data_IF_545020773825
#
_entry.id   IF_545020773825
#
_cell.length_a   1.000
_cell.length_b   1.000
_cell.length_c   1.000
_cell.angle_alpha   90.00
_cell.angle_beta   90.00
_cell.angle_gamma   90.00
#
_symmetry.space_group_name_H-M   'P 1'
#
loop_
_entity.id
_entity.type
_entity.pdbx_description
1 polymer ?
#
# COMPACT_ATOMS: atom_id res chain seq x y z
N UNK A 1 -39.92 36.62 -48.11
CA UNK A 1 -38.79 35.49 -48.33
C UNK A 1 -37.34 36.21 -46.99
N UNK A 2 -37.02 36.87 -47.08
CA UNK A 2 -35.93 37.21 -46.28
C UNK A 2 -36.06 36.79 -44.34
N UNK A 3 -37.74 36.87 -44.01
CA UNK A 3 -38.42 36.72 -42.68
C UNK A 3 -38.28 34.97 -42.27
N UNK A 4 -38.58 34.29 -43.66
CA UNK A 4 -38.51 33.22 -43.33
C UNK A 4 -37.46 32.68 -43.22
N UNK A 5 -36.54 32.90 -44.05
CA UNK A 5 -35.11 32.09 -43.72
C UNK A 5 -34.28 32.54 -42.32
N UNK A 6 -34.55 33.53 -42.03
CA UNK A 6 -33.94 34.14 -40.51
C UNK A 6 -34.77 33.05 -39.39
N UNK A 7 -35.84 32.59 -39.49
CA UNK A 7 -36.64 32.29 -38.64
C UNK A 7 -36.53 30.62 -38.73
N UNK A 8 -35.84 30.11 -40.07
CA UNK A 8 -35.34 28.60 -40.05
C UNK A 8 -34.12 28.68 -39.50
N UNK A 9 -32.87 29.57 -39.77
CA UNK A 9 -32.14 29.37 -38.97
C UNK A 9 -31.87 29.83 -37.56
N UNK A 10 -32.61 30.27 -36.93
CA UNK A 10 -32.91 30.33 -35.76
C UNK A 10 -33.48 28.94 -35.32
N UNK A 11 -34.23 28.30 -35.96
CA UNK A 11 -34.50 27.11 -35.25
C UNK A 11 -33.63 26.12 -35.11
N UNK A 12 -32.80 26.41 -36.50
CA UNK A 12 -31.79 25.19 -36.91
C UNK A 12 -30.60 25.28 -35.48
N UNK A 13 -30.07 26.77 -35.11
CA UNK A 13 -29.63 26.71 -34.03
C UNK A 13 -30.01 25.84 -32.75
N UNK A 14 -31.17 25.53 -32.44
CA UNK A 14 -31.31 25.51 -31.42
C UNK A 14 -31.85 23.75 -31.20
N UNK A 15 -30.91 23.21 -32.19
CA UNK A 15 -31.14 21.24 -32.29
C UNK A 15 -29.55 21.07 -31.47
N UNK A 16 -28.45 22.22 -31.66
CA UNK A 16 -27.09 21.40 -31.21
C UNK A 16 -26.58 21.02 -30.11
N UNK A 17 -27.65 21.53 -29.24
CA UNK A 17 -27.71 21.86 -27.95
C UNK A 17 -28.12 20.18 -27.14
N UNK A 18 -27.10 19.45 -27.16
CA UNK A 18 -27.52 18.02 -26.32
C UNK A 18 -26.67 16.45 -27.20
N UNK A 19 -25.50 16.94 -27.26
CA UNK A 19 -24.59 15.72 -27.61
C UNK A 19 -23.42 15.70 -26.36
N UNK A 20 -23.71 16.34 -25.11
CA UNK A 20 -22.54 16.19 -24.16
C UNK A 20 -23.16 14.87 -23.77
N UNK A 21 -23.01 13.50 -24.03
CA UNK A 21 -23.05 12.69 -23.93
C UNK A 21 -21.94 12.56 -22.28
N UNK A 22 -21.80 13.44 -21.85
CA UNK A 22 -21.01 13.63 -20.26
C UNK A 22 -21.30 12.11 -19.40
N UNK A 23 -20.34 10.72 -19.87
CA UNK A 23 -20.46 9.83 -18.63
C UNK A 23 -21.01 10.45 -17.50
N UNK A 24 -22.40 10.12 -17.52
CA UNK A 24 -23.10 10.72 -15.71
C UNK A 24 -22.59 8.66 -15.53
N UNK A 25 -21.07 8.96 -15.08
CA UNK A 25 -20.53 7.63 -14.08
C UNK A 25 -21.47 8.27 -12.80
N UNK A 26 -22.52 7.73 -12.03
CA UNK A 26 -23.15 7.65 -10.91
C UNK A 26 -22.13 8.01 -9.95
N UNK A 27 -22.12 8.83 -9.17
CA UNK A 27 -21.22 9.15 -8.17
C UNK A 27 -21.25 7.83 -7.19
N UNK A 28 -20.13 6.51 -7.55
CA UNK A 28 -20.26 6.17 -6.40
C UNK A 28 -20.17 6.17 -4.69
N UNK A 29 -21.03 5.80 -3.98
CA UNK A 29 -20.84 6.52 -2.54
C UNK A 29 -19.38 6.19 -2.02
N UNK A 30 -18.74 6.34 -1.00
CA UNK A 30 -17.27 6.35 -0.32
C UNK A 30 -17.83 4.69 -0.03
N UNK A 31 -16.21 3.76 -0.10
CA UNK A 31 -16.39 2.49 1.09
C UNK A 31 -16.61 2.65 2.70
N UNK A 32 -17.27 1.61 3.12
CA UNK A 32 -17.25 0.96 4.46
C UNK A 32 -15.85 0.07 5.11
N UNK A 33 -15.97 -0.19 6.30
CA UNK A 33 -15.03 -1.08 6.69
C UNK A 33 -13.47 -0.30 7.64
N UNK A 34 -13.40 -1.39 8.04
CA UNK A 34 -11.87 -0.79 8.67
C UNK A 34 -11.37 -0.90 7.86
N UNK A 35 -9.49 -0.61 7.50
CA UNK A 35 -8.25 -0.63 6.92
C UNK A 35 -8.29 -2.32 7.43
N UNK A 36 -7.68 -2.22 6.18
CA UNK A 36 -7.24 -4.16 6.25
C UNK A 36 -8.08 -4.83 6.97
N UNK A 37 -9.64 -4.83 6.55
CA UNK A 37 -10.49 -5.69 6.78
C UNK A 37 -11.39 -6.14 5.26
N UNK A 38 -11.87 -7.64 5.15
CA UNK A 38 -12.08 -8.17 3.81
C UNK A 38 -13.50 -8.81 4.19
N UNK A 39 -14.45 -8.80 3.92
CA UNK A 39 -15.41 -9.42 3.77
C UNK A 39 -16.22 -10.68 2.61
N UNK A 40 -16.26 -12.05 3.25
CA UNK A 40 -16.16 -12.84 2.40
C UNK A 40 -17.12 -13.15 2.21
N UNK A 41 -17.82 -13.48 1.12
CA UNK A 41 -19.61 -13.44 1.52
C UNK A 41 -19.30 -14.99 0.89
N UNK A 42 -19.88 -15.67 1.65
CA UNK A 42 -19.44 -17.65 1.78
C UNK A 42 -20.77 -17.92 2.10
N UNK A 43 -21.39 -19.22 1.89
CA UNK A 43 -21.96 -19.50 2.52
C UNK A 43 -21.46 -20.66 3.89
N UNK A 44 -22.32 -20.31 5.41
CA UNK A 44 -22.21 -20.81 6.63
C UNK A 44 -21.25 -22.39 6.27
N UNK A 45 -21.86 -23.54 5.88
CA UNK A 45 -21.54 -24.80 5.26
C UNK A 45 -20.11 -24.71 5.07
N UNK A 46 -19.79 -23.64 3.64
CA UNK A 46 -18.51 -23.58 3.28
C UNK A 46 -17.05 -22.84 4.26
N UNK A 47 -18.08 -21.45 4.93
CA UNK A 47 -17.01 -21.21 5.79
C UNK A 47 -16.55 -21.79 6.94
N UNK A 48 -17.26 -22.92 7.22
CA UNK A 48 -17.19 -23.70 8.49
C UNK A 48 -16.87 -25.23 8.43
N UNK A 49 -16.35 -25.21 6.54
CA UNK A 49 -15.58 -26.09 6.06
C UNK A 49 -14.20 -25.98 5.56
N UNK A 50 -13.57 -26.31 4.35
CA UNK A 50 -11.92 -26.89 4.05
C UNK A 50 -12.15 -25.44 3.14
N UNK A 51 -13.31 -25.18 2.30
CA UNK A 51 -13.22 -23.60 1.73
C UNK A 51 -12.43 -22.45 2.81
N UNK A 52 -13.64 -22.28 4.09
CA UNK A 52 -13.48 -21.48 5.05
C UNK A 52 -11.93 -21.53 5.89
N UNK A 53 -11.47 -22.51 5.98
CA UNK A 53 -9.85 -23.09 6.68
C UNK A 53 -9.38 -22.66 5.83
N UNK A 54 -8.74 -22.68 4.71
CA UNK A 54 -7.87 -22.27 3.67
C UNK A 54 -7.98 -20.43 3.45
N UNK A 55 -9.10 -20.29 3.38
CA UNK A 55 -9.22 -18.64 3.80
C UNK A 55 -9.09 -18.23 4.54
N UNK A 56 -8.90 -18.67 5.88
CA UNK A 56 -8.34 -18.24 7.20
C UNK A 56 -6.87 -18.24 7.38
N UNK A 57 -6.39 -19.58 6.82
CA UNK A 57 -5.31 -19.80 6.71
C UNK A 57 -4.28 -18.75 5.81
N UNK A 58 -4.94 -18.38 4.94
CA UNK A 58 -3.96 -17.58 4.03
C UNK A 58 -4.34 -15.77 4.42
N UNK A 59 -5.91 -15.67 4.79
CA UNK A 59 -6.04 -14.34 5.13
C UNK A 59 -5.46 -13.85 6.64
N UNK A 60 -5.99 -14.82 7.42
CA UNK A 60 -5.17 -14.82 8.57
C UNK A 60 -4.20 -15.18 8.91
N UNK A 61 -3.13 -15.49 8.14
CA UNK A 61 -1.91 -15.94 8.52
C UNK A 61 -1.11 -14.21 8.91
N UNK A 62 -0.06 -14.78 9.84
CA UNK A 62 0.47 -13.72 10.76
C UNK A 62 1.51 -12.23 9.73
N UNK A 63 1.22 -11.57 9.86
CA UNK A 63 2.24 -10.16 9.16
C UNK A 63 3.51 -10.20 9.29
N UNK A 64 4.09 -10.67 8.39
CA UNK A 64 5.61 -10.65 8.67
C UNK A 64 6.24 -9.17 9.27
N UNK A 65 7.08 -9.73 10.69
CA UNK A 65 8.11 -8.80 10.85
C UNK A 65 7.46 -7.42 12.25
N UNK A 66 6.26 -8.39 12.63
CA UNK A 66 5.82 -7.72 13.97
C UNK A 66 5.81 -8.00 14.99
N UNK A 67 6.05 -7.98 16.12
CA UNK A 67 6.57 -8.05 17.60
C UNK A 67 4.97 -8.74 18.11
N UNK A 68 4.28 -8.15 17.95
CA UNK A 68 2.87 -8.92 18.18
C UNK A 68 2.60 -10.06 16.77
N UNK A 69 1.54 -11.34 17.12
CA UNK A 69 1.07 -11.87 16.16
C UNK A 69 -0.43 -11.15 15.32
N UNK A 70 -0.56 -10.49 14.39
CA UNK A 70 -1.25 -10.10 13.87
C UNK A 70 -1.70 -10.19 12.09
N UNK A 71 -2.97 -10.86 12.34
CA UNK A 71 -2.82 -11.26 11.14
C UNK A 71 -2.99 -10.22 9.66
N UNK A 72 -3.02 -11.29 8.39
CA UNK A 72 -2.53 -9.73 7.34
C UNK A 72 -4.33 -9.39 6.97
N UNK A 73 -4.90 -9.76 7.19
CA UNK A 73 -6.32 -9.41 7.47
C UNK A 73 -7.70 -9.45 8.35
N UNK A 74 -8.11 -8.64 8.51
CA UNK A 74 -9.45 -8.99 9.43
C UNK A 74 -10.44 -9.22 8.90
N UNK A 75 -11.24 -10.80 8.85
CA UNK A 75 -12.11 -11.08 8.33
C UNK A 75 -13.22 -10.57 8.23
N UNK A 76 -14.84 -10.59 7.86
CA UNK A 76 -15.79 -10.70 8.39
C UNK A 76 -16.79 -11.89 7.50
N UNK A 77 -17.27 -12.69 8.00
CA UNK A 77 -18.11 -13.34 7.05
C UNK A 77 -19.59 -13.14 6.83
N UNK A 78 -20.33 -13.40 5.81
CA UNK A 78 -21.73 -12.87 5.73
C UNK A 78 -22.13 -14.22 4.66
N UNK A 79 -23.49 -14.55 4.97
CA UNK A 79 -24.09 -15.52 3.74
C UNK A 79 -24.19 -14.72 2.67
N UNK A 80 -24.77 -15.49 1.37
CA UNK A 80 -24.95 -14.79 0.17
C UNK A 80 -26.23 -13.98 0.15
N UNK A 81 -27.90 -14.73 1.18
CA UNK A 81 -28.20 -14.23 1.45
C UNK A 81 -28.78 -12.82 2.06
N UNK A 82 -27.68 -12.43 2.91
CA UNK A 82 -27.42 -11.56 3.64
C UNK A 82 -26.45 -10.35 3.19
N UNK A 83 -26.06 -10.55 1.90
CA UNK A 83 -25.56 -9.64 1.12
C UNK A 83 -26.39 -8.13 0.31
N UNK A 84 -26.63 -7.81 1.18
CA UNK A 84 -27.83 -6.31 1.22
C UNK A 84 -26.87 -5.28 0.59
N UNK A 85 -27.17 -3.75 0.44
CA UNK A 85 -26.61 -2.92 0.02
C UNK A 85 -25.74 -1.98 0.86
N UNK A 86 -25.74 -2.35 2.14
CA UNK A 86 -25.10 -1.54 3.56
C UNK A 86 -23.61 -2.83 3.12
N UNK A 87 -23.35 -4.03 3.16
CA UNK A 87 -22.39 -4.83 3.00
C UNK A 87 -21.73 -4.60 1.57
N UNK A 88 -22.72 -4.63 0.47
CA UNK A 88 -21.70 -3.75 -1.06
C UNK A 88 -20.84 -2.86 -0.79
N UNK A 89 -20.67 -1.67 0.13
CA UNK A 89 -20.24 -0.55 -0.45
C UNK A 89 -19.11 -1.23 0.44
N UNK A 90 -18.67 -2.49 0.95
CA UNK A 90 -17.63 -2.85 2.09
C UNK A 90 -15.82 -2.63 0.97
N UNK A 91 -14.86 -2.24 1.88
CA UNK A 91 -13.65 -1.38 0.81
C UNK A 91 -12.99 -2.79 -0.24
N UNK A 92 -13.09 -4.27 0.58
CA UNK A 92 -12.88 -5.20 0.49
C UNK A 92 -13.76 -6.36 0.16
N UNK A 93 -13.87 -7.00 -0.96
CA UNK A 93 -15.18 -8.28 -1.34
C UNK A 93 -14.18 -9.26 -1.55
N UNK A 94 -14.62 -10.44 -1.28
CA UNK A 94 -14.54 -12.08 -1.76
C UNK A 94 -15.62 -11.94 -2.00
N UNK A 95 -16.52 -12.75 -2.78
CA UNK A 95 -17.72 -13.37 -3.55
C UNK A 95 -17.50 -14.55 -3.88
N UNK A 96 -17.88 -15.59 -3.30
CA UNK A 96 -17.95 -16.93 -3.91
C UNK A 96 -19.37 -16.84 -4.62
N UNK A 97 -19.44 -17.23 -5.71
CA UNK A 97 -20.62 -17.85 -6.55
C UNK A 97 -20.33 -19.61 -6.74
N UNK A 98 -20.50 -20.12 -6.03
CA UNK A 98 -21.04 -21.77 -5.85
C UNK A 98 -21.97 -22.46 -6.31
N UNK A 99 -22.00 -22.76 -7.81
CA UNK A 99 -23.23 -23.28 -8.57
C UNK A 99 -23.00 -24.50 -9.78
N UNK A 100 -23.56 -25.88 -9.21
CA UNK A 100 -23.27 -26.72 -9.98
C UNK A 100 -23.54 -26.29 -11.86
N UNK A 101 -24.07 -25.18 -11.85
CA UNK A 101 -24.21 -24.73 -13.49
C UNK A 101 -23.40 -24.34 -14.26
N UNK A 102 -22.53 -24.08 -13.10
CA UNK A 102 -21.02 -23.20 -13.55
C UNK A 102 -20.35 -24.11 -14.40
N UNK A 103 -20.07 -23.84 -15.87
CA UNK A 103 -19.10 -24.32 -16.92
C UNK A 103 -17.81 -24.01 -17.10
N UNK A 104 -17.95 -22.82 -16.71
CA UNK A 104 -16.26 -21.99 -16.30
C UNK A 104 -15.91 -21.41 -15.13
N UNK A 105 -15.08 -21.89 -14.68
CA UNK A 105 -14.38 -21.67 -12.75
C UNK A 105 -13.71 -20.73 -12.78
N UNK A 106 -13.06 -20.30 -12.22
CA UNK A 106 -12.44 -18.51 -12.02
C UNK A 106 -12.67 -17.76 -11.32
N UNK A 107 -11.00 -16.91 -11.33
CA UNK A 107 -11.45 -15.98 -10.58
C UNK A 107 -11.71 -14.37 -11.51
N UNK A 108 -12.34 -13.61 -11.05
CA UNK A 108 -12.54 -12.50 -11.45
C UNK A 108 -12.34 -11.01 -10.93
N UNK A 109 -11.48 -10.21 -10.93
CA UNK A 109 -11.03 -8.70 -10.12
C UNK A 109 -11.70 -7.73 -10.91
N UNK A 110 -12.47 -7.52 -9.91
CA UNK A 110 -13.26 -5.95 -10.48
C UNK A 110 -13.14 -4.61 -9.44
N UNK A 111 -13.52 -3.49 -9.94
CA UNK A 111 -12.54 -2.06 -9.19
C UNK A 111 -13.56 -1.61 -9.19
N UNK A 112 -14.31 -0.78 -8.06
CA UNK A 112 -15.64 0.16 -8.23
C UNK A 112 -16.65 -0.51 -8.40
N UNK A 113 -17.12 -1.18 -8.04
CA UNK A 113 -18.31 -1.70 -7.98
C UNK A 113 -19.74 -1.35 -7.78
N UNK A 114 -19.16 -1.09 -6.25
CA UNK A 114 -20.81 -0.88 -5.72
C UNK A 114 -20.73 0.74 -4.68
N UNK A 115 -18.78 1.14 -4.68
CA UNK A 115 -18.23 1.77 -3.93
C UNK A 115 -16.97 2.26 -4.25
N UNK A 116 -16.41 3.48 -3.84
CA UNK A 116 -15.31 3.87 -4.13
C UNK A 116 -14.32 4.44 -2.91
N UNK A 117 -13.03 4.23 -3.18
CA UNK A 117 -12.26 2.98 -3.72
C UNK A 117 -12.34 1.39 -3.64
N UNK A 118 -13.29 0.47 -4.07
CA UNK A 118 -13.17 -0.92 -3.79
C UNK A 118 -12.82 -1.83 -4.64
N UNK A 119 -12.26 -2.78 -3.98
CA UNK A 119 -11.60 -3.83 -4.70
C UNK A 119 -12.63 -4.88 -4.13
N UNK A 120 -13.25 -5.75 -5.45
CA UNK A 120 -13.62 -6.60 -5.50
C UNK A 120 -13.36 -8.00 -5.91
N UNK A 121 -13.51 -9.42 -5.83
CA UNK A 121 -12.64 -10.55 -6.43
C UNK A 121 -14.27 -11.64 -5.98
N UNK A 122 -14.40 -12.14 -7.57
CA UNK A 122 -15.30 -12.85 -7.60
C UNK A 122 -14.98 -14.23 -7.86
N UNK A 123 -15.38 -15.33 -7.00
CA UNK A 123 -14.27 -16.45 -7.50
C UNK A 123 -15.85 -17.42 -7.74
N UNK A 124 -15.80 -18.04 -8.99
CA UNK A 124 -17.16 -18.97 -9.75
C UNK A 124 -16.31 -20.69 -9.64
N UNK A 125 -17.22 -21.06 -9.48
CA UNK A 125 -17.39 -22.74 -9.18
C UNK A 125 -18.27 -23.51 -9.02
N UNK A 126 -17.84 -24.48 -9.74
CA UNK A 126 -19.47 -25.79 -9.42
C UNK A 126 -19.41 -26.43 -8.34
N UNK A 127 -18.79 -26.50 -7.53
CA UNK A 127 -18.93 -27.24 -5.54
C UNK A 127 -17.55 -26.22 -5.21
N UNK A 128 -17.86 -26.48 -3.91
CA UNK A 128 -17.20 -26.07 -2.89
C UNK A 128 -15.06 -26.86 -2.64
N UNK A 129 -15.12 -27.50 -3.54
CA UNK A 129 -14.06 -28.56 -3.61
C UNK A 129 -13.41 -27.40 -5.04
N UNK A 130 -13.75 -27.54 -5.90
CA UNK A 130 -13.21 -26.33 -6.47
C UNK A 130 -13.01 -24.99 -6.21
N UNK A 131 -13.49 -24.65 -5.58
CA UNK A 131 -13.79 -23.10 -5.40
C UNK A 131 -12.44 -23.41 -4.20
N UNK A 132 -12.07 -23.90 -3.21
CA UNK A 132 -11.05 -24.17 -2.54
C UNK A 132 -9.65 -24.24 -3.22
N UNK A 133 -9.78 -25.16 -4.41
CA UNK A 133 -9.11 -25.22 -5.39
C UNK A 133 -8.55 -23.65 -5.79
N UNK A 134 -9.28 -22.96 -6.52
CA UNK A 134 -8.92 -21.96 -7.37
C UNK A 134 -8.39 -20.69 -6.06
N UNK A 135 -8.85 -21.03 -5.06
CA UNK A 135 -8.62 -19.78 -3.50
C UNK A 135 -7.64 -20.18 -3.32
N UNK A 136 -6.64 -21.38 -2.87
CA UNK A 136 -5.44 -22.25 -2.68
C UNK A 136 -4.16 -21.59 -3.33
N UNK A 137 -4.95 -21.76 -5.45
CA UNK A 137 -3.65 -21.56 -6.38
C UNK A 137 -3.75 -20.09 -6.33
N UNK A 138 -4.73 -19.34 -6.15
CA UNK A 138 -4.17 -17.87 -6.33
C UNK A 138 -4.54 -17.10 -5.03
N UNK A 139 -4.33 -17.88 -4.04
CA UNK A 139 -4.07 -17.26 -2.32
C UNK A 139 -3.19 -15.82 -2.68
N UNK A 140 -1.81 -15.88 -3.12
CA UNK A 140 -0.97 -14.94 -3.32
C UNK A 140 -0.96 -13.22 -3.91
N UNK A 141 -1.96 -13.75 -5.29
CA UNK A 141 -2.50 -12.80 -6.02
C UNK A 141 -3.55 -12.26 -5.32
N UNK A 142 -4.50 -12.99 -4.69
CA UNK A 142 -5.63 -12.07 -3.70
C UNK A 142 -4.80 -11.51 -2.97
N UNK A 143 -4.10 -12.04 -1.95
CA UNK A 143 -3.56 -10.95 -0.87
C UNK A 143 -2.39 -9.89 -1.61
N UNK A 144 -2.14 -10.04 -2.42
CA UNK A 144 -1.30 -8.58 -3.03
C UNK A 144 -2.07 -7.70 -3.95
N UNK A 145 -3.33 -8.48 -4.62
CA UNK A 145 -4.27 -7.43 -4.68
C UNK A 145 -5.45 -6.50 -3.48
N UNK A 146 -5.71 -7.02 -2.42
CA UNK A 146 -5.66 -6.56 -1.40
C UNK A 146 -4.86 -5.69 -1.13
N UNK A 147 -3.31 -5.95 -0.05
CA UNK A 147 -2.20 -4.77 0.28
C UNK A 147 -2.22 -3.80 -0.78
N UNK A 148 -2.48 -3.71 -2.23
CA UNK A 148 -1.87 -2.84 -3.74
C UNK A 148 -3.33 -2.11 -3.33
N UNK A 149 -5.00 -2.49 -3.23
CA UNK A 149 -5.73 -1.61 -2.90
C UNK A 149 -5.69 -1.10 -1.40
N UNK A 150 -5.08 -1.45 -0.46
CA UNK A 150 -5.14 -0.78 0.42
C UNK A 150 -4.11 0.28 0.64
N UNK A 151 -2.93 0.10 0.24
CA UNK A 151 -1.63 0.47 -0.45
C UNK A 151 -1.86 1.76 -1.36
N UNK A 152 -2.75 1.88 -2.62
CA UNK A 152 -4.09 2.77 -3.25
C UNK A 152 -4.91 4.08 -2.66
N UNK A 153 -5.04 3.30 -1.87
CA UNK A 153 -6.53 4.23 -0.93
C UNK A 153 -5.28 5.09 -0.17
N UNK A 154 -4.42 4.91 0.86
CA UNK A 154 -3.24 5.52 1.58
C UNK A 154 -2.51 6.03 0.81
N UNK A 155 -2.02 5.84 -0.13
CA UNK A 155 -1.31 6.91 -0.79
C UNK A 155 -2.33 8.34 -1.52
N UNK A 156 -3.69 7.56 -2.00
CA UNK A 156 -4.49 9.02 -2.72
C UNK A 156 -5.34 9.80 -1.64
N UNK A 157 -5.32 9.29 -0.08
CA UNK A 157 -5.40 10.03 0.92
C UNK A 157 -4.28 11.27 1.44
N UNK A 158 -3.09 10.01 1.36
CA UNK A 158 -1.81 11.03 1.45
C UNK A 158 -1.56 12.10 0.68
N UNK A 159 -1.73 11.95 -0.71
CA UNK A 159 -1.19 13.20 -1.68
C UNK A 159 -3.08 14.29 -1.85
N UNK A 160 -4.19 13.60 -1.36
CA UNK A 160 -5.47 14.64 -1.30
C UNK A 160 -5.04 15.76 0.71
N UNK A 161 -4.19 15.30 1.40
CA UNK A 161 -3.95 15.94 2.41
C UNK A 161 -2.25 16.00 2.72
N UNK A 162 -1.70 16.62 1.50
CA UNK A 162 -0.31 16.12 1.30
C UNK A 162 0.11 17.04 2.52
N UNK A 163 1.57 17.01 3.10
CA UNK A 163 2.02 18.02 3.51
C UNK A 163 3.01 18.94 2.44
N UNK A 164 3.10 19.68 1.58
CA UNK A 164 3.56 20.19 0.63
C UNK A 164 5.05 20.39 0.30
N UNK A 165 5.93 20.94 1.48
CA UNK A 165 6.91 21.45 2.13
C UNK A 165 7.72 20.18 1.96
N UNK A 166 7.48 18.91 2.27
CA UNK A 166 8.58 18.04 2.32
C UNK A 166 9.07 16.98 1.24
N UNK A 167 8.24 16.72 -0.03
CA UNK A 167 8.06 16.41 -1.40
C UNK A 167 9.65 17.45 -1.56
N UNK A 168 9.89 18.53 -1.74
CA UNK A 168 10.61 18.76 -2.27
C UNK A 168 12.00 19.09 -1.57
N UNK A 169 12.30 18.60 -0.18
CA UNK A 169 13.31 18.40 0.53
C UNK A 169 13.90 16.81 -0.02
N UNK A 170 12.67 16.01 -0.27
CA UNK A 170 13.47 14.79 -0.55
C UNK A 170 13.94 14.30 -2.18
N UNK A 171 13.48 15.67 -3.03
CA UNK A 171 13.33 15.66 -4.44
C UNK A 171 14.93 15.96 -4.36
N UNK A 172 15.17 17.59 -3.64
CA UNK A 172 16.93 17.67 -3.30
C UNK A 172 18.15 17.06 -3.14
N UNK A 173 17.47 16.06 -2.44
CA UNK A 173 18.19 14.91 -2.21
C UNK A 173 18.81 13.62 -3.17
N UNK A 174 17.57 12.95 -3.85
CA UNK A 174 17.77 11.75 -4.54
C UNK A 174 17.04 12.15 -5.94
N UNK A 175 16.81 13.36 -6.15
CA UNK A 175 16.12 13.62 -7.82
C UNK A 175 14.73 12.61 -8.17
N UNK A 176 14.07 12.67 -6.93
CA UNK A 176 12.74 12.26 -6.96
C UNK A 176 11.93 12.15 -5.13
N UNK A 177 10.86 12.48 -5.40
CA UNK A 177 9.82 13.04 -4.35
C UNK A 177 9.02 11.56 -3.71
N UNK A 178 8.85 11.72 -2.46
CA UNK A 178 7.61 11.06 -1.74
C UNK A 178 6.63 11.92 -1.16
N UNK A 179 5.55 11.50 -1.29
CA UNK A 179 4.02 12.46 -0.33
C UNK A 179 4.07 11.70 1.15
N UNK A 180 3.81 12.61 1.74
CA UNK A 180 3.49 12.77 3.11
C UNK A 180 1.98 13.42 3.30
N UNK A 181 1.66 12.61 4.27
CA UNK A 181 0.57 13.01 4.98
C UNK A 181 0.79 14.26 5.76
N UNK A 182 -0.43 15.30 6.03
CA UNK A 182 -0.13 16.19 7.08
C UNK A 182 -0.09 15.39 8.29
N UNK A 183 0.91 16.54 9.16
CA UNK A 183 1.46 15.51 10.66
C UNK A 183 2.65 15.09 10.57
N UNK A 184 3.13 14.87 9.38
CA UNK A 184 4.86 14.55 9.15
C UNK A 184 5.78 15.75 9.14
N UNK A 185 6.80 16.05 9.49
CA UNK A 185 7.84 16.99 9.94
C UNK A 185 8.92 16.56 9.79
N UNK A 186 9.81 17.61 9.13
CA UNK A 186 11.27 17.42 8.45
C UNK A 186 12.02 17.27 10.23
N UNK A 187 12.47 16.19 10.50
CA UNK A 187 13.67 16.31 11.89
C UNK A 187 14.63 16.01 11.75
N UNK A 188 15.44 15.75 10.71
CA UNK A 188 16.94 15.90 10.87
C UNK A 188 17.32 16.16 8.92
N UNK A 189 18.26 17.44 8.43
CA UNK A 189 18.89 16.72 7.06
C UNK A 189 19.92 17.36 7.11
N UNK A 190 20.65 16.14 6.41
CA UNK A 190 22.46 16.15 5.51
C UNK A 190 22.68 16.51 4.56
N UNK A 191 23.16 16.57 3.90
CA UNK A 191 23.64 16.55 2.57
C UNK A 191 23.22 15.02 1.81
N UNK A 192 23.44 13.70 2.43
CA UNK A 192 22.95 12.15 2.03
C UNK A 192 22.33 11.54 2.62
N UNK A 193 21.17 12.06 3.76
CA UNK A 193 20.01 11.83 4.79
C UNK A 193 19.01 13.13 5.08
N UNK A 194 18.15 12.34 5.24
CA UNK A 194 16.59 12.97 5.16
C UNK A 194 16.06 12.32 6.78
N UNK A 195 15.18 12.63 7.70
CA UNK A 195 14.71 12.02 8.79
C UNK A 195 13.21 12.51 8.47
N UNK A 196 12.01 12.16 8.09
CA UNK A 196 10.99 12.90 8.36
C UNK A 196 9.90 12.26 9.24
N UNK A 197 8.94 12.29 10.06
CA UNK A 197 8.37 11.68 11.15
C UNK A 197 7.39 12.13 11.26
N UNK A 198 5.79 11.75 11.89
CA UNK A 198 4.90 11.80 12.78
C UNK A 198 5.42 11.33 14.22
N UNK A 199 5.24 12.03 14.98
CA UNK A 199 5.66 11.74 16.05
C UNK A 199 4.12 12.21 17.33
N UNK A 200 3.65 11.13 17.72
CA UNK A 200 2.82 11.53 18.63
C UNK A 200 3.01 10.94 20.07
N UNK A 201 2.21 10.56 21.00
CA UNK A 201 3.11 10.57 22.55
C UNK A 201 3.00 9.05 22.72
N UNK A 202 2.31 8.32 21.84
CA UNK A 202 2.99 6.69 22.12
C UNK A 202 2.50 5.92 20.58
N UNK A 203 3.24 6.60 19.82
CA UNK A 203 3.67 6.23 18.31
C UNK A 203 4.12 7.22 17.60
N UNK A 204 5.91 7.03 16.64
CA UNK A 204 6.18 7.41 16.07
C UNK A 204 6.40 6.41 14.49
N UNK A 205 6.21 7.00 13.61
CA UNK A 205 6.00 6.81 12.00
C UNK A 205 6.84 7.91 11.23
N UNK A 206 7.91 7.30 10.90
CA UNK A 206 9.63 7.60 10.68
C UNK A 206 9.41 6.92 9.08
N UNK A 207 9.87 8.13 8.27
CA UNK A 207 10.70 7.75 6.99
C UNK A 207 12.12 8.53 7.23
N UNK A 208 13.28 7.67 6.69
CA UNK A 208 14.70 7.64 5.80
C UNK A 208 14.67 8.25 4.57
N UNK A 209 15.06 8.64 3.90
CA UNK A 209 15.45 8.99 2.84
C UNK A 209 17.11 9.31 2.59
N UNK A 210 17.92 8.54 2.16
CA UNK A 210 19.44 8.75 2.30
C UNK A 210 19.85 7.92 1.04
N UNK A 211 21.37 8.28 0.74
CA UNK A 211 21.72 8.03 -0.70
C UNK A 211 23.64 7.86 0.00
N UNK A 212 24.39 6.99 -1.00
CA UNK A 212 25.68 6.57 -0.88
C UNK A 212 25.74 6.37 -1.70
N UNK A 213 27.70 6.62 -2.39
CA UNK A 213 28.11 5.89 -2.98
C UNK A 213 28.06 4.67 -3.62
N UNK A 214 27.56 4.13 -4.74
CA UNK A 214 27.48 2.54 -5.58
C UNK A 214 29.22 1.69 -5.07
N UNK A 215 29.24 0.69 -4.56
CA UNK A 215 30.15 -0.24 -4.58
C UNK A 215 30.56 -0.74 -5.85
N UNK A 216 31.64 -1.25 -6.57
CA UNK A 216 32.07 -2.17 -7.59
C UNK A 216 31.80 -3.66 -6.79
N UNK A 217 30.35 -4.03 -6.81
CA UNK A 217 30.17 -5.64 -6.63
C UNK A 217 28.37 -5.34 -6.52
N UNK A 218 28.06 -6.49 -5.74
CA UNK A 218 26.66 -6.84 -5.50
C UNK A 218 26.08 -5.54 -4.41
N UNK A 219 25.67 -4.49 -4.13
CA UNK A 219 24.91 -3.53 -3.62
C UNK A 219 23.96 -3.98 -2.69
N UNK A 220 23.40 -5.00 -2.76
CA UNK A 220 21.95 -5.67 -2.59
C UNK A 220 22.00 -6.76 -1.77
N UNK A 221 22.92 -7.28 -1.86
CA UNK A 221 22.77 -8.85 -0.85
C UNK A 221 22.56 -8.12 0.72
N UNK A 222 22.01 -8.98 1.12
CA UNK A 222 21.37 -8.91 2.68
C UNK A 222 22.73 -8.15 3.61
N UNK A 223 23.62 -8.60 3.54
CA UNK A 223 24.72 -8.29 4.22
C UNK A 223 25.30 -6.82 4.22
N UNK A 224 25.65 -6.26 2.80
CA UNK A 224 25.58 -5.29 2.75
C UNK A 224 24.49 -4.06 2.37
N UNK A 225 23.13 -4.41 2.19
CA UNK A 225 22.00 -3.49 2.69
C UNK A 225 22.28 -3.37 4.55
N UNK A 226 21.92 -4.47 5.23
CA UNK A 226 21.91 -4.19 6.79
C UNK A 226 23.34 -3.30 7.55
N UNK A 227 24.43 -3.53 6.46
CA UNK A 227 25.66 -3.17 7.07
C UNK A 227 25.86 -1.71 7.15
N UNK A 228 25.32 -1.26 5.57
CA UNK A 228 25.05 0.14 5.00
C UNK A 228 24.18 0.93 5.79
N UNK A 229 23.09 0.54 6.30
CA UNK A 229 22.01 0.52 6.96
C UNK A 229 22.25 1.03 8.42
N UNK A 230 23.03 0.21 9.23
CA UNK A 230 23.79 0.20 10.15
C UNK A 230 24.42 1.19 10.48
N UNK A 231 25.03 1.39 9.70
CA UNK A 231 26.21 2.57 9.79
C UNK A 231 25.87 3.84 9.48
N UNK A 232 24.49 4.14 8.55
CA UNK A 232 23.99 5.44 8.28
C UNK A 232 23.46 5.78 9.29
N UNK A 233 22.58 4.43 10.24
CA UNK A 233 21.48 4.80 11.20
C UNK A 233 22.50 5.38 12.71
N UNK A 234 23.58 4.69 12.81
CA UNK A 234 23.93 5.45 13.75
C UNK A 234 24.80 6.53 13.44
N UNK A 235 24.62 7.14 12.90
CA UNK A 235 25.16 8.38 12.33
C UNK A 235 24.47 9.37 12.37
N UNK A 236 23.35 9.06 12.18
CA UNK A 236 22.32 10.05 12.06
C UNK A 236 20.95 10.01 12.98
N UNK A 237 20.87 8.87 13.41
CA UNK A 237 19.47 8.43 14.37
C UNK A 237 20.03 7.96 15.73
N UNK A 238 20.18 9.48 16.27
CA UNK A 238 20.83 8.71 18.31
C UNK A 238 19.33 8.22 19.03
N UNK A 239 19.61 7.83 20.00
CA UNK A 239 18.72 7.05 20.96
C UNK A 239 18.60 8.48 22.04
N UNK A 240 17.75 8.05 22.78
CA UNK A 240 17.39 9.20 24.08
C UNK A 240 18.42 9.41 24.96
N UNK A 241 19.21 8.51 25.19
CA UNK A 241 20.58 8.50 26.26
C UNK A 241 21.77 8.55 25.59
N UNK A 242 22.54 8.85 26.23
CA UNK A 242 24.41 8.82 25.10
C UNK A 242 24.48 7.38 24.91
N UNK A 243 25.28 7.62 23.88
CA UNK A 243 25.97 6.19 23.42
C UNK A 243 25.21 4.64 23.33
N UNK A 244 23.36 5.69 23.08
CA UNK A 244 22.36 5.08 21.92
C UNK A 244 22.01 5.33 20.62
N UNK A 245 21.69 4.09 19.48
CA UNK A 245 21.43 4.69 18.11
C UNK A 245 20.61 3.39 17.90
N UNK A 246 19.36 4.08 16.12
CA UNK A 246 18.93 2.69 15.88
C UNK A 246 19.94 2.42 15.23
N UNK A 247 19.59 0.80 14.98
CA UNK A 247 20.34 -0.17 14.38
C UNK A 247 19.36 -1.27 14.13
N UNK A 248 20.08 -2.16 13.25
CA UNK A 248 19.14 -3.63 13.45
C UNK A 248 19.06 -4.53 14.05
N UNK A 249 18.18 -4.73 14.65
CA UNK A 249 17.92 -6.07 15.40
C UNK A 249 18.59 -7.27 15.01
N UNK A 250 18.83 -8.01 15.92
CA UNK A 250 19.92 -9.09 16.01
C UNK A 250 18.68 -10.59 16.03
N UNK A 251 17.74 -10.12 17.03
CA UNK A 251 17.10 -11.36 17.32
C UNK A 251 15.91 -12.30 16.06
N UNK A 252 16.00 -11.04 14.55
CA UNK A 252 15.49 -12.00 13.73
C UNK A 252 16.04 -11.53 12.54
N UNK A 253 16.50 -12.64 11.89
CA UNK A 253 17.19 -12.25 10.83
C UNK A 253 16.48 -11.71 9.33
N UNK A 254 16.85 -10.08 8.96
CA UNK A 254 16.33 -9.45 8.00
C UNK A 254 15.07 -10.25 6.78
N UNK A 255 14.82 -9.86 5.83
CA UNK A 255 14.58 -10.88 4.70
C UNK A 255 14.92 -9.63 3.59
N UNK A 256 15.41 -9.94 2.38
CA UNK A 256 15.46 -9.17 1.16
C UNK A 256 14.61 -10.20 0.04
N UNK A 257 14.15 -8.51 -0.62
CA UNK A 257 13.33 -9.25 -1.80
C UNK A 257 13.19 -8.86 -3.08
N UNK A 258 13.29 -8.88 -4.01
CA UNK A 258 13.45 -7.89 -5.55
C UNK A 258 11.95 -8.23 -5.70
N UNK A 259 12.08 -6.42 -5.90
CA UNK A 259 10.49 -6.34 -6.54
C UNK A 259 10.91 -5.29 -7.65
N UNK A 260 9.11 -5.20 -8.31
CA UNK A 260 9.11 -4.01 -9.52
C UNK A 260 7.90 -3.23 -9.02
N UNK A 261 8.04 -2.21 -8.92
CA UNK A 261 6.82 -1.27 -8.88
C UNK A 261 6.83 0.14 -9.24
N UNK A 262 5.86 0.63 -10.60
CA UNK A 262 5.79 1.35 -11.14
C UNK A 262 7.05 1.72 -11.97
N UNK A 263 7.92 0.87 -12.81
CA UNK A 263 9.59 0.62 -13.63
C UNK A 263 10.56 0.88 -12.78
N UNK A 264 10.27 0.71 -11.45
CA UNK A 264 11.58 1.10 -10.65
C UNK A 264 11.64 -0.28 -10.11
N UNK A 265 12.81 -1.04 -9.80
CA UNK A 265 13.38 -2.27 -9.61
C UNK A 265 14.06 -2.12 -8.16
N UNK A 266 13.78 -2.88 -6.83
CA UNK A 266 14.02 -2.24 -5.29
C UNK A 266 14.57 -3.67 -4.76
N UNK A 267 15.85 -3.45 -4.07
CA UNK A 267 15.78 -4.63 -3.12
C UNK A 267 15.02 -4.06 -1.61
N UNK A 268 13.74 -4.77 -1.33
CA UNK A 268 13.09 -4.53 -0.21
C UNK A 268 13.19 -5.34 0.95
N UNK A 269 14.40 -4.41 1.95
CA UNK A 269 14.43 -5.37 3.36
C UNK A 269 13.35 -5.06 4.19
N UNK A 270 12.74 -6.13 5.04
CA UNK A 270 11.94 -6.51 5.82
C UNK A 270 12.43 -6.99 7.28
N UNK A 271 12.59 -6.25 8.48
CA UNK A 271 13.44 -6.89 9.50
C UNK A 271 12.45 -6.05 11.01
N UNK A 272 13.37 -6.02 12.00
CA UNK A 272 13.06 -5.36 13.25
C UNK A 272 14.09 -4.36 13.35
N UNK A 273 14.41 -2.93 13.72
CA UNK A 273 14.91 -2.11 14.34
C UNK A 273 14.82 -2.08 15.74
N UNK A 274 15.93 -1.95 16.48
CA UNK A 274 16.03 -1.86 17.62
C UNK A 274 16.89 -0.22 18.03
N UNK A 275 17.28 0.12 19.32
CA UNK A 275 18.01 1.49 19.97
C UNK A 275 18.92 1.29 20.43
N UNK A 276 19.79 0.86 19.92
CA UNK A 276 21.36 0.07 20.38
C UNK A 276 21.39 0.48 22.49
N UNK A 277 21.41 -0.53 22.92
CA UNK A 277 21.68 0.19 24.68
C UNK A 277 20.59 0.40 25.27
N UNK A 278 19.45 -0.04 24.24
CA UNK A 278 17.86 0.80 24.75
C UNK A 278 16.69 -0.31 24.38
N UNK A 279 15.70 -0.30 25.27
CA UNK A 279 14.43 -0.97 24.41
C UNK A 279 13.81 -0.85 23.39
N UNK A 280 13.56 0.14 23.41
CA UNK A 280 12.79 0.87 22.29
C UNK A 280 13.02 0.05 20.54
N UNK A 281 12.36 -0.60 20.21
CA UNK A 281 12.22 -1.31 18.68
C UNK A 281 10.74 -1.11 17.97
N UNK A 282 11.15 -1.93 16.94
CA UNK A 282 10.02 -1.99 16.36
C UNK A 282 10.09 -2.56 14.80
N UNK A 283 9.19 -2.64 13.55
CA UNK A 283 9.01 -2.93 12.50
C UNK A 283 10.09 -1.97 11.65
N UNK A 284 10.95 -2.30 10.50
CA UNK A 284 10.64 -1.42 9.74
C UNK A 284 10.85 -2.31 7.99
N UNK A 285 10.56 -1.49 7.00
CA UNK A 285 10.66 -1.78 5.55
C UNK A 285 11.10 -0.73 5.18
N UNK A 286 12.50 -1.26 4.23
CA UNK A 286 13.78 -0.58 3.44
C UNK A 286 13.25 -0.32 1.71
N UNK A 287 13.46 -0.06 1.11
CA UNK A 287 13.54 0.03 -0.50
C UNK A 287 14.93 0.39 -1.02
N UNK A 288 15.97 -0.11 -1.23
CA UNK A 288 17.15 0.25 -2.37
C UNK A 288 17.32 -0.16 -3.13
N UNK A 289 17.61 1.21 -3.84
CA UNK A 289 17.27 1.10 -5.87
C UNK A 289 18.56 2.28 -6.13
N UNK A 290 19.25 1.90 -7.44
CA UNK A 290 20.39 2.88 -8.11
C UNK A 290 19.75 4.45 -8.21
N UNK A 291 20.19 5.01 -8.09
CA UNK A 291 20.01 6.53 -8.62
C UNK A 291 19.93 6.54 -10.38
N UNK A 292 19.55 7.75 -10.82
CA UNK A 292 19.13 7.82 -12.12
C UNK A 292 20.32 7.26 -13.18
N UNK A 293 21.51 8.11 -12.60
CA UNK A 293 22.93 7.81 -13.24
C UNK A 293 23.92 6.61 -12.91
N UNK A 294 23.11 5.86 -12.18
CA UNK A 294 23.91 4.43 -11.54
C UNK A 294 24.87 4.94 -10.74
N UNK A 295 24.89 6.02 -10.07
CA UNK A 295 26.49 6.12 -9.17
C UNK A 295 26.46 5.87 -7.70
N UNK A 296 25.03 6.65 -6.97
CA UNK A 296 24.46 5.95 -5.67
C UNK A 296 23.86 4.78 -5.92
N UNK A 297 23.26 4.55 -4.50
CA UNK A 297 22.28 3.22 -3.60
C UNK A 297 21.65 4.73 -2.83
N UNK A 298 20.29 4.83 -3.67
CA UNK A 298 19.36 5.46 -2.59
C UNK A 298 18.53 4.51 -2.07
N UNK A 299 17.59 5.00 -0.77
CA UNK A 299 17.54 4.01 0.31
C UNK A 299 16.13 4.71 0.46
N UNK A 300 15.03 4.05 0.64
CA UNK A 300 13.52 5.11 1.34
C UNK A 300 13.48 3.68 2.38
N UNK A 301 13.45 4.33 3.78
CA UNK A 301 12.69 2.97 5.13
C UNK A 301 12.24 4.16 5.81
N UNK A 302 11.15 3.49 6.10
CA UNK A 302 9.63 3.08 6.72
C UNK A 302 10.24 2.42 7.84
N UNK A 303 9.81 2.97 8.93
CA UNK A 303 9.71 2.50 10.63
C UNK A 303 8.36 2.76 11.35
N UNK A 304 8.26 2.24 12.13
CA UNK A 304 7.38 2.49 13.20
C UNK A 304 7.88 1.78 14.91
N UNK A 305 7.28 2.87 15.60
CA UNK A 305 7.38 2.82 17.10
C UNK A 305 6.11 2.72 17.70
N UNK A 306 5.18 1.89 18.02
CA UNK A 306 4.40 1.72 18.94
C UNK A 306 3.55 0.82 19.92
N UNK A 307 4.32 1.22 20.91
CA UNK A 307 4.63 -0.03 22.10
C UNK A 307 2.74 -0.35 22.68
N UNK A 308 2.45 0.43 22.61
CA UNK A 308 0.87 0.24 23.15
C UNK A 308 -0.19 -0.55 22.28
N UNK A 309 -0.10 -0.40 20.76
CA UNK A 309 -0.78 -0.63 19.94
C UNK A 309 -0.67 -1.68 19.18
N UNK A 310 -1.37 -1.93 18.02
CA UNK A 310 -1.27 -3.11 17.08
C UNK A 310 -0.61 -2.21 15.87
N UNK A 311 0.73 -2.77 15.26
CA UNK A 311 1.78 -2.51 14.01
C UNK A 311 1.18 -2.42 12.97
N UNK A 312 0.62 -3.14 12.48
CA UNK A 312 0.42 -3.87 11.09
C UNK A 312 -0.39 -2.63 10.47
N UNK A 313 -1.55 -1.63 10.83
CA UNK A 313 -1.85 -0.50 9.97
C UNK A 313 -0.92 0.68 10.24
N UNK A 314 -0.46 0.61 11.31
CA UNK A 314 0.94 2.23 11.04
C UNK A 314 2.41 1.15 9.95
N UNK A 315 2.68 0.32 9.91
CA UNK A 315 3.37 0.08 9.15
C UNK A 315 2.54 0.03 7.93
N UNK A 316 1.55 -0.61 7.56
CA UNK A 316 0.86 -0.38 6.15
C UNK A 316 0.71 1.68 5.68
N UNK A 317 0.65 2.00 6.45
CA UNK A 317 0.45 3.62 6.27
C UNK A 317 1.85 3.91 5.70
N UNK A 318 3.39 3.87 6.80
CA UNK A 318 4.40 4.50 6.26
C UNK A 318 4.72 3.90 5.38
N UNK A 319 4.13 2.47 5.37
CA UNK A 319 5.27 2.03 3.74
C UNK A 319 4.68 2.31 2.90
N UNK A 320 3.12 2.78 3.02
CA UNK A 320 2.79 2.97 1.35
C UNK A 320 3.33 4.58 0.51
N UNK A 321 4.17 5.04 2.01
CA UNK A 321 4.68 5.99 1.57
C UNK A 321 5.75 5.92 0.54
N UNK A 322 6.70 4.70 0.63
CA UNK A 322 7.70 4.40 -0.08
C UNK A 322 7.24 4.19 -1.29
N UNK A 323 5.43 3.66 -1.80
CA UNK A 323 5.15 3.53 -2.69
C UNK A 323 4.56 4.94 -3.51
N UNK A 324 4.85 5.88 -3.03
CA UNK A 324 4.51 6.94 -4.05
C UNK A 324 5.61 7.52 -4.23
N UNK A 325 6.93 7.18 -4.19
CA UNK A 325 8.19 7.52 -4.87
C UNK A 325 8.00 7.68 -6.24
N UNK A 326 8.64 8.71 -6.91
CA UNK A 326 8.12 9.13 -8.30
C UNK A 326 9.58 9.75 -8.58
N UNK A 327 10.06 9.60 -9.73
CA UNK A 327 11.47 10.65 -10.23
C UNK A 327 10.87 11.76 -10.36
N UNK A 328 11.44 13.31 -10.21
CA UNK A 328 10.96 14.24 -10.65
C UNK A 328 11.46 14.32 -12.21
N UNK A 329 10.39 14.76 -13.19
CA UNK A 329 10.55 15.03 -14.79
C UNK A 329 10.98 16.54 -14.55
N UNK A 330 12.72 16.39 -14.99
CA UNK A 330 12.92 17.96 -14.94
C UNK A 330 12.46 18.28 -16.70
N UNK A 331 11.67 17.45 -17.61
CA UNK A 331 11.36 18.35 -18.92
C UNK A 331 10.37 19.16 -18.94
N UNK A 332 9.49 19.24 -17.29
CA UNK A 332 8.18 20.29 -17.65
C UNK A 332 8.59 21.81 -16.91
N UNK A 333 10.00 22.36 -17.00
CA UNK A 333 10.18 23.26 -16.65
C UNK A 333 10.63 24.17 -17.85
N UNK A 334 9.49 24.30 -18.68
CA UNK A 334 9.46 25.47 -19.56
C UNK A 334 7.95 25.74 -19.73
#
# INVERSE_FOLDING_TARGET
>A
MKRFITLIVLTALLVVSCKNSGNNKALLPNVSGKAGEVLVVLDKADWEGNLGNEIRASLGAFTPYLPQNEPLFTMVNIVPSGFSTMFKVHRNIIYFNIDPQIQKAGILYKDNVWAYPQCVMQISAANSDSATTIFKKNSAMIINNLEQAERDRIIANTMKYEEKTLAPQVAALVGGELHFPDGYKLKKKTTDFIWIADEKQYTNQGVFVYKYPASAGDNFTEQNIIAKRNEVLKANVPGMFDNTYMTTSTYVTPSITFLKYKGVQFAEARGFWEVYNDYMGGPFVSHSFYSRDGKDIIVLEAFVYAPKFDKRQYLRQVEALLYSFQWVDNTKKE
#
